data_IF_907201806428
#
_entry.id   IF_907201806428
#
_cell.length_a   1.000
_cell.length_b   1.000
_cell.length_c   1.000
_cell.angle_alpha   90.00
_cell.angle_beta   90.00
_cell.angle_gamma   90.00
#
_symmetry.space_group_name_H-M   'P 1'
#
loop_
_entity.id
_entity.type
_entity.pdbx_description
1 polymer ?
#
# COMPACT_ATOMS: atom_id res chain seq x y z
N UNK A 1 -53.10 31.85 -7.22
CA UNK A 1 -52.15 32.22 -7.96
C UNK A 1 -50.97 31.26 -7.73
N UNK A 2 -50.35 30.71 -8.67
CA UNK A 2 -49.15 29.44 -8.44
C UNK A 2 -47.61 30.06 -8.27
N UNK A 3 -46.83 29.90 -7.03
CA UNK A 3 -45.42 30.35 -6.88
C UNK A 3 -44.98 30.58 -8.21
N UNK A 4 -44.41 31.87 -8.06
CA UNK A 4 -43.01 31.98 -9.44
C UNK A 4 -41.76 30.63 -10.00
N UNK A 5 -41.74 30.12 -11.01
CA UNK A 5 -40.91 28.99 -11.14
C UNK A 5 -39.36 29.32 -10.84
N UNK A 6 -39.04 28.60 -10.26
CA UNK A 6 -37.80 29.11 -8.97
C UNK A 6 -37.54 28.81 -7.58
N UNK A 7 -38.68 28.70 -6.83
CA UNK A 7 -39.34 28.39 -5.47
C UNK A 7 -39.49 26.80 -4.58
N UNK A 8 -39.10 26.18 -6.08
CA UNK A 8 -38.83 24.82 -5.86
C UNK A 8 -37.70 24.21 -5.19
N UNK A 9 -37.53 23.27 -4.08
CA UNK A 9 -36.02 22.60 -3.46
C UNK A 9 -35.46 22.41 -4.52
N UNK A 10 -34.87 22.69 -5.50
CA UNK A 10 -34.34 22.51 -6.75
C UNK A 10 -32.51 23.09 -7.09
N UNK A 11 -32.64 24.49 -6.52
CA UNK A 11 -31.42 25.40 -6.77
C UNK A 11 -29.73 25.07 -5.74
N UNK A 12 -29.52 23.88 -5.41
CA UNK A 12 -27.70 23.96 -5.10
C UNK A 12 -26.62 22.66 -6.11
N UNK A 13 -26.55 23.70 -7.15
CA UNK A 13 -25.43 23.50 -8.22
C UNK A 13 -24.28 23.25 -7.31
N UNK A 14 -24.40 22.80 -5.92
CA UNK A 14 -23.06 22.84 -5.06
C UNK A 14 -23.04 21.21 -4.42
N UNK A 15 -22.39 20.43 -4.45
CA UNK A 15 -21.97 19.23 -3.78
C UNK A 15 -22.57 19.11 -2.30
N UNK A 16 -23.73 18.43 -2.30
CA UNK A 16 -24.61 18.45 -0.70
C UNK A 16 -23.31 18.10 0.21
N UNK A 17 -23.12 18.23 1.20
CA UNK A 17 -22.50 17.44 2.06
C UNK A 17 -22.40 15.98 1.99
N UNK A 18 -23.63 15.61 2.42
CA UNK A 18 -23.61 14.08 1.48
C UNK A 18 -23.33 13.73 0.15
N UNK A 19 -23.47 14.39 -1.02
CA UNK A 19 -22.51 14.00 -2.08
C UNK A 19 -20.90 14.09 -1.75
N UNK A 20 -20.49 14.70 -0.55
CA UNK A 20 -18.91 15.29 -0.39
C UNK A 20 -18.51 14.32 0.55
N UNK A 21 -19.37 13.56 1.74
CA UNK A 21 -19.19 12.37 1.95
C UNK A 21 -19.15 11.07 1.21
N UNK A 22 -20.27 11.34 -0.14
CA UNK A 22 -20.00 10.17 -0.84
C UNK A 22 -18.44 10.28 -1.32
N UNK A 23 -18.14 11.50 -1.47
CA UNK A 23 -16.98 11.63 -2.34
C UNK A 23 -15.81 11.22 -1.40
N UNK A 24 -15.75 11.31 -0.44
CA UNK A 24 -14.40 11.01 0.59
C UNK A 24 -14.91 10.07 0.70
N UNK A 25 -16.23 9.10 0.92
CA UNK A 25 -15.70 7.99 1.22
C UNK A 25 -15.31 6.74 0.27
N UNK A 26 -15.71 7.38 -1.23
CA UNK A 26 -15.73 6.78 -2.36
C UNK A 26 -13.90 6.58 -2.69
N UNK A 27 -13.42 7.83 -2.69
CA UNK A 27 -12.53 8.34 -2.55
C UNK A 27 -11.09 6.99 -1.57
N UNK A 28 -11.72 7.36 0.10
CA UNK A 28 -10.86 6.81 0.80
C UNK A 28 -11.57 4.84 0.80
N UNK A 29 -12.48 4.39 0.19
CA UNK A 29 -12.90 3.37 0.22
C UNK A 29 -12.01 1.88 -0.86
N UNK A 30 -11.07 2.48 -1.83
CA UNK A 30 -10.63 1.40 -2.38
C UNK A 30 -8.78 1.94 -2.36
N UNK A 31 -8.63 2.43 -1.22
CA UNK A 31 -7.23 2.52 -0.91
C UNK A 31 -6.20 1.17 -1.23
N UNK A 32 -6.99 0.01 -0.72
CA UNK A 32 -6.30 -1.29 -0.15
C UNK A 32 -5.22 -1.62 -1.90
N UNK A 33 -6.00 -1.65 -2.49
CA UNK A 33 -5.32 -2.02 -4.09
C UNK A 33 -3.99 -0.81 -4.34
N UNK A 34 -4.00 -0.03 -3.96
CA UNK A 34 -3.06 1.07 -4.19
C UNK A 34 -2.10 0.74 -3.26
N UNK A 35 -2.19 0.43 -2.15
CA UNK A 35 -1.18 0.43 -0.74
C UNK A 35 -0.68 -0.58 -0.54
N UNK A 36 -1.05 -1.93 -1.39
CA UNK A 36 -0.53 -2.81 -1.33
C UNK A 36 0.19 -2.90 -2.83
N UNK A 37 0.07 -2.04 -3.96
CA UNK A 37 0.63 -2.10 -5.17
C UNK A 37 2.58 -1.04 -4.65
N UNK A 38 1.82 -0.36 -3.63
CA UNK A 38 3.14 0.49 -3.51
C UNK A 38 3.86 -0.20 -2.17
N UNK A 39 3.48 -1.02 -1.46
CA UNK A 39 4.03 -1.46 -0.63
C UNK A 39 5.42 -3.22 -1.79
N UNK A 40 4.56 -3.27 -2.39
CA UNK A 40 5.12 -4.28 -3.59
C UNK A 40 6.17 -3.59 -4.49
N UNK A 41 6.24 -2.70 -4.51
CA UNK A 41 6.98 -1.33 -5.36
C UNK A 41 8.34 -0.89 -4.42
N UNK A 42 7.78 -0.94 -2.94
CA UNK A 42 8.91 -0.26 -2.04
C UNK A 42 9.89 -1.41 -2.15
N UNK A 43 8.81 -3.00 -1.83
CA UNK A 43 9.61 -4.28 -1.21
C UNK A 43 10.95 -4.56 -2.85
N UNK A 44 10.29 -4.21 -3.60
CA UNK A 44 11.42 -4.32 -4.98
C UNK A 44 12.36 -3.42 -5.23
N UNK A 45 11.89 -1.72 -4.91
CA UNK A 45 13.10 -1.42 -4.65
C UNK A 45 14.00 -1.56 -2.75
N UNK A 46 14.03 -2.03 -2.33
CA UNK A 46 14.46 -2.14 -1.63
C UNK A 46 15.42 -3.41 -1.75
N UNK A 47 14.96 -4.41 -2.39
CA UNK A 47 15.70 -5.40 -3.21
C UNK A 47 16.72 -4.66 -3.88
N UNK A 48 16.18 -3.75 -4.99
CA UNK A 48 17.10 -3.43 -6.05
C UNK A 48 18.15 -2.51 -5.46
N UNK A 49 17.89 -2.29 -4.30
CA UNK A 49 18.66 -1.28 -3.43
C UNK A 49 19.88 -2.12 -2.59
N UNK A 50 19.58 -3.05 -1.96
CA UNK A 50 20.38 -3.87 -1.57
C UNK A 50 21.02 -4.41 -2.57
N UNK A 51 21.06 -5.03 -3.42
CA UNK A 51 21.35 -5.85 -4.67
C UNK A 51 22.55 -4.60 -5.35
N UNK A 52 22.31 -3.36 -5.78
CA UNK A 52 22.90 -3.00 -5.88
C UNK A 52 24.34 -2.51 -5.22
N UNK A 53 24.00 -2.44 -3.09
CA UNK A 53 25.29 -2.38 -2.36
C UNK A 53 25.91 -3.50 -2.79
N UNK A 54 25.50 -5.09 -2.64
CA UNK A 54 26.40 -5.78 -2.89
C UNK A 54 27.02 -6.67 -4.06
N UNK A 55 26.37 -5.84 -5.25
CA UNK A 55 27.06 -6.27 -6.55
C UNK A 55 27.88 -5.47 -6.63
N UNK A 56 27.67 -3.96 -6.52
CA UNK A 56 28.73 -2.94 -6.95
C UNK A 56 30.21 -2.86 -6.18
N UNK A 57 29.59 -2.62 -4.41
CA UNK A 57 30.34 -2.40 -3.93
C UNK A 57 30.43 -3.27 -2.59
N UNK A 58 30.77 -4.93 -3.39
CA UNK A 58 31.00 -6.19 -2.27
C UNK A 58 32.11 -5.43 -1.22
N UNK A 59 33.38 -4.99 -1.58
CA UNK A 59 34.11 -4.57 -0.84
C UNK A 59 33.39 -3.79 0.74
N UNK A 60 32.64 -2.84 0.90
CA UNK A 60 31.60 -2.28 1.64
C UNK A 60 30.61 -2.76 2.50
N UNK A 61 29.93 -3.64 1.20
CA UNK A 61 28.65 -4.82 1.93
C UNK A 61 29.01 -6.38 1.25
N UNK A 62 29.13 -6.96 2.11
CA UNK A 62 29.06 -7.87 2.01
C UNK A 62 27.86 -8.69 1.13
N UNK A 63 27.74 -9.95 0.69
CA UNK A 63 26.23 -10.56 0.37
C UNK A 63 25.40 -10.92 1.16
N UNK A 64 26.06 -11.74 2.51
CA UNK A 64 25.42 -11.93 3.38
C UNK A 64 24.81 -10.73 4.29
N UNK A 65 25.33 -9.08 4.33
CA UNK A 65 25.68 -8.34 4.56
C UNK A 65 24.09 -7.21 4.11
N UNK A 66 23.70 -7.69 2.88
CA UNK A 66 22.84 -7.13 2.01
C UNK A 66 21.98 -7.87 2.21
N UNK A 67 21.86 -9.18 2.30
CA UNK A 67 20.69 -10.54 2.38
C UNK A 67 19.86 -10.19 3.77
N UNK A 68 20.81 -9.49 4.82
CA UNK A 68 20.07 -9.81 6.12
C UNK A 68 19.37 -7.99 6.13
N UNK A 69 20.03 -6.92 5.14
CA UNK A 69 19.29 -5.94 5.57
C UNK A 69 17.92 -6.24 4.57
N UNK A 70 18.05 -6.73 3.31
CA UNK A 70 16.79 -6.89 2.63
C UNK A 70 15.73 -7.72 3.53
N UNK A 71 15.82 -8.76 4.37
CA UNK A 71 15.38 -9.40 5.15
C UNK A 71 14.37 -8.62 5.93
N UNK A 72 15.56 -7.90 6.67
CA UNK A 72 15.35 -6.97 7.77
C UNK A 72 14.12 -5.37 7.61
N UNK A 73 14.61 -5.30 6.31
CA UNK A 73 13.72 -3.99 5.42
C UNK A 73 12.40 -4.39 5.00
N UNK A 74 12.42 -6.04 4.36
CA UNK A 74 10.62 -6.59 4.23
C UNK A 74 9.73 -6.68 5.73
N UNK A 75 10.02 -6.85 6.95
CA UNK A 75 10.17 -7.14 7.81
C UNK A 75 8.98 -6.03 8.41
N UNK A 76 10.09 -4.60 8.07
CA UNK A 76 9.91 -3.40 8.65
C UNK A 76 8.57 -2.91 7.42
N UNK A 77 8.83 -3.27 6.33
CA UNK A 77 8.37 -2.42 5.44
C UNK A 77 6.38 -3.35 5.29
N UNK A 78 6.47 -4.97 5.60
CA UNK A 78 5.31 -5.70 5.82
C UNK A 78 4.28 -5.00 6.98
N UNK A 79 4.96 -4.43 8.22
CA UNK A 79 4.19 -3.86 9.17
C UNK A 79 3.56 -2.74 8.88
N UNK A 80 4.48 -1.79 8.23
CA UNK A 80 3.87 -0.40 7.26
C UNK A 80 2.95 -0.84 6.78
N UNK A 81 2.85 -1.27 5.83
CA UNK A 81 2.16 -1.83 5.18
C UNK A 81 0.44 -2.43 5.75
N UNK A 82 0.96 -3.32 7.00
CA UNK A 82 -0.16 -3.69 7.33
C UNK A 82 -0.97 -2.90 8.10
N UNK A 83 -0.24 -1.53 9.11
CA UNK A 83 -0.91 -0.57 9.80
C UNK A 83 -1.71 0.51 8.64
N UNK A 84 -1.16 0.61 7.29
CA UNK A 84 -1.27 1.52 6.69
C UNK A 84 -2.61 0.52 6.01
N UNK A 85 -3.10 -0.10 5.77
CA UNK A 85 -3.96 -1.28 5.36
C UNK A 85 -5.17 -0.87 6.45
N UNK A 86 -4.95 -1.55 7.47
CA UNK A 86 -5.66 -1.64 8.95
C UNK A 86 -6.19 -0.01 8.90
N UNK A 87 -5.60 1.21 9.23
CA UNK A 87 -6.30 2.43 8.95
C UNK A 87 -6.98 3.18 8.41
N UNK A 88 -6.81 1.98 7.21
CA UNK A 88 -8.00 2.47 5.94
C UNK A 88 -8.98 1.79 6.43
N UNK A 89 -8.77 1.02 6.93
CA UNK A 89 -10.18 -0.01 7.01
C UNK A 89 -11.43 0.39 8.24
N UNK A 90 -10.69 1.54 9.09
CA UNK A 90 -11.25 1.38 10.19
C UNK A 90 -12.28 2.34 9.94
N UNK A 91 -13.56 2.24 10.92
CA UNK A 91 -14.86 2.41 10.42
C UNK A 91 -15.85 2.00 9.39
N UNK A 92 -15.49 0.90 8.61
CA UNK A 92 -15.58 0.06 8.12
C UNK A 92 -16.20 -1.63 8.18
N UNK A 93 -16.87 -1.75 7.11
CA UNK A 93 -17.28 -3.05 7.30
C UNK A 93 -16.42 -4.12 6.39
N UNK A 94 -15.46 -3.35 5.48
CA UNK A 94 -14.44 -3.95 4.43
C UNK A 94 -13.84 -5.28 5.40
N UNK A 95 -13.16 -6.00 4.79
CA UNK A 95 -12.08 -6.87 5.19
C UNK A 95 -11.23 -7.27 3.74
N UNK A 96 -9.97 -7.02 4.07
CA UNK A 96 -9.11 -7.02 3.29
C UNK A 96 -7.96 -8.57 3.21
N UNK A 97 -8.27 -9.18 4.47
CA UNK A 97 -7.39 -10.05 4.63
C UNK A 97 -7.06 -11.16 3.75
N UNK A 98 -7.89 -11.54 2.60
CA UNK A 98 -7.19 -12.34 1.51
C UNK A 98 -6.06 -11.44 0.65
N UNK A 99 -6.59 -10.49 0.61
CA UNK A 99 -5.53 -9.29 -0.38
C UNK A 99 -3.75 -9.15 0.60
N UNK A 100 -4.18 -8.73 1.73
CA UNK A 100 -3.36 -9.08 2.53
C UNK A 100 -2.19 -10.21 2.80
N UNK A 101 -2.93 -11.02 2.93
CA UNK A 101 -2.26 -12.67 3.18
C UNK A 101 -1.68 -12.82 2.09
N UNK A 102 -1.94 -12.55 0.21
CA UNK A 102 -0.99 -13.00 -0.58
C UNK A 102 -0.39 -11.89 -0.65
N UNK A 103 -0.29 -11.13 -0.20
CA UNK A 103 0.89 -9.86 -0.63
C UNK A 103 2.16 -9.70 0.35
N UNK A 104 1.34 -10.07 1.45
CA UNK A 104 2.63 -10.43 2.68
C UNK A 104 3.25 -12.39 2.54
N UNK A 105 2.10 -12.83 2.21
CA UNK A 105 2.96 -14.44 1.79
C UNK A 105 3.82 -14.00 0.68
N UNK A 106 3.81 -13.61 -0.14
CA UNK A 106 4.26 -13.29 -1.73
C UNK A 106 5.95 -13.00 -1.21
N UNK A 107 5.51 -11.54 -0.68
CA UNK A 107 6.86 -10.89 -0.70
C UNK A 107 7.71 -11.69 0.59
N UNK A 108 7.15 -12.51 1.85
CA UNK A 108 7.79 -13.48 2.45
C UNK A 108 8.66 -14.59 1.74
N UNK A 109 8.32 -15.71 1.05
CA UNK A 109 8.28 -16.33 0.03
C UNK A 109 9.42 -15.78 -1.17
N UNK A 110 9.09 -14.70 -1.70
CA UNK A 110 10.21 -13.76 -2.71
C UNK A 110 11.30 -13.54 -1.78
N UNK A 111 10.68 -13.22 -0.41
CA UNK A 111 12.55 -12.46 0.11
C UNK A 111 13.33 -13.88 0.32
N UNK A 112 12.74 -14.70 0.88
CA UNK A 112 13.67 -15.98 0.54
C UNK A 112 14.10 -16.77 -0.15
N UNK A 113 13.51 -17.06 -1.10
CA UNK A 113 13.90 -17.21 -2.34
C UNK A 113 15.45 -16.62 -3.15
N UNK A 114 14.51 -14.89 -2.74
CA UNK A 114 15.82 -14.15 -3.64
C UNK A 114 17.58 -14.30 -2.75
N UNK A 115 16.87 -14.39 -1.14
CA UNK A 115 17.99 -14.40 -0.37
C UNK A 115 18.92 -15.76 -0.55
N UNK A 116 18.31 -16.86 -0.99
CA UNK A 116 18.76 -18.11 -1.13
C UNK A 116 19.83 -18.27 -2.35
N UNK A 117 19.33 -17.57 -3.41
CA UNK A 117 19.65 -17.73 -4.47
C UNK A 117 20.29 -16.48 -5.73
N UNK A 118 19.89 -15.52 -5.01
CA UNK A 118 21.09 -14.23 -5.89
C UNK A 118 22.27 -13.51 -5.15
N UNK A 119 23.02 -13.45 -5.56
CA UNK A 119 24.66 -13.25 -4.86
C UNK A 119 25.21 -14.20 -4.55
N UNK A 120 25.01 -15.18 -4.14
CA UNK A 120 25.47 -16.46 -3.75
C UNK A 120 26.89 -16.78 -4.36
#
# INVERSE_FOLDING_TARGET
>A
MTLPKGFGSGGSGGASSADVEKMIGRRVENMTGIISLAYIAAWLATFGGTAAGYFYYPWAYPTPSGHYAFIVLTIVEAIGYLFCVKVMEEGTKRKSNGIIGAVLGGTAVGTIIISLFVGT
#
